data_IF_350036681558
#
_entry.id   IF_350036681558
#
_cell.length_a   1.000
_cell.length_b   1.000
_cell.length_c   1.000
_cell.angle_alpha   90.00
_cell.angle_beta   90.00
_cell.angle_gamma   90.00
#
_symmetry.space_group_name_H-M   'P 1'
#
loop_
_entity.id
_entity.type
_entity.pdbx_description
1 polymer ?
#
# COMPACT_ATOMS: atom_id res chain seq x y z
N UNK A 1 -22.44 -18.12 -6.28
CA UNK A 1 -20.93 -17.08 -6.39
C UNK A 1 -20.26 -16.71 -7.50
N UNK A 2 -19.96 -18.06 -8.34
CA UNK A 2 -19.20 -18.01 -9.51
C UNK A 2 -20.11 -16.87 -11.35
N UNK A 3 -21.19 -17.20 -10.87
CA UNK A 3 -21.91 -16.75 -12.02
C UNK A 3 -21.97 -15.05 -11.68
N UNK A 4 -22.39 -14.97 -10.21
CA UNK A 4 -22.54 -13.29 -9.41
C UNK A 4 -21.61 -12.48 -9.98
N UNK A 5 -20.08 -13.25 -9.35
CA UNK A 5 -18.70 -12.54 -9.68
C UNK A 5 -18.40 -12.16 -11.34
N UNK A 6 -18.61 -13.36 -12.56
CA UNK A 6 -18.61 -13.36 -13.70
C UNK A 6 -19.28 -12.33 -14.15
N UNK A 7 -20.51 -11.88 -13.99
CA UNK A 7 -21.01 -10.70 -13.89
C UNK A 7 -20.56 -9.07 -13.84
N UNK A 8 -20.29 -9.16 -12.25
CA UNK A 8 -20.12 -7.87 -11.59
C UNK A 8 -18.25 -7.66 -12.37
N UNK A 9 -17.58 -8.69 -13.39
CA UNK A 9 -16.50 -8.51 -13.96
C UNK A 9 -16.60 -8.52 -15.46
N UNK A 10 -18.04 -8.72 -16.38
CA UNK A 10 -18.29 -8.72 -17.23
C UNK A 10 -17.44 -9.77 -18.21
N UNK A 11 -17.58 -10.92 -17.74
CA UNK A 11 -16.51 -12.25 -18.06
C UNK A 11 -17.92 -12.91 -19.03
N UNK A 12 -17.88 -13.29 -20.36
CA UNK A 12 -18.83 -14.35 -20.89
C UNK A 12 -18.55 -15.89 -20.16
N UNK A 13 -19.77 -16.33 -19.59
CA UNK A 13 -19.35 -17.66 -19.32
C UNK A 13 -19.06 -18.68 -20.05
N UNK A 14 -19.84 -18.96 -21.06
CA UNK A 14 -20.11 -19.44 -22.51
C UNK A 14 -18.76 -18.80 -23.51
N UNK A 15 -17.74 -18.09 -23.51
CA UNK A 15 -16.80 -18.25 -23.47
C UNK A 15 -15.78 -19.13 -23.61
N UNK A 16 -14.80 -19.59 -24.56
CA UNK A 16 -13.62 -20.06 -24.38
C UNK A 16 -12.36 -19.09 -23.59
N UNK A 17 -11.33 -19.21 -22.73
CA UNK A 17 -10.75 -18.42 -22.09
C UNK A 17 -9.75 -18.22 -22.94
N UNK A 18 -9.36 -19.07 -23.66
CA UNK A 18 -8.66 -18.54 -24.94
C UNK A 18 -8.53 -17.49 -25.70
N UNK A 19 -10.14 -17.00 -25.60
CA UNK A 19 -10.30 -15.80 -26.36
C UNK A 19 -10.66 -14.43 -25.48
N UNK A 20 -9.88 -14.78 -24.33
CA UNK A 20 -9.90 -13.68 -23.29
C UNK A 20 -8.57 -12.80 -23.62
N UNK A 21 -8.56 -11.94 -23.38
CA UNK A 21 -7.44 -10.63 -23.06
C UNK A 21 -7.00 -11.28 -22.19
N UNK A 22 -5.10 -11.18 -21.99
CA UNK A 22 -4.60 -11.23 -20.70
C UNK A 22 -5.21 -10.95 -19.44
N UNK A 23 -6.13 -9.63 -19.23
CA UNK A 23 -6.17 -9.11 -18.50
C UNK A 23 -7.91 -9.50 -17.89
N UNK A 24 -8.30 -10.32 -18.98
CA UNK A 24 -9.44 -11.23 -18.39
C UNK A 24 -9.15 -12.27 -18.59
N UNK A 25 -8.35 -13.11 -18.42
CA UNK A 25 -8.27 -14.58 -18.02
C UNK A 25 -7.50 -14.16 -16.78
N UNK A 26 -6.46 -13.14 -16.33
CA UNK A 26 -6.69 -13.38 -14.69
C UNK A 26 -7.91 -12.75 -14.35
N UNK A 27 -8.93 -11.95 -14.60
CA UNK A 27 -9.91 -12.06 -14.04
C UNK A 27 -10.95 -13.58 -13.74
N UNK A 28 -10.54 -13.91 -14.98
CA UNK A 28 -11.68 -15.32 -14.95
C UNK A 28 -10.54 -16.63 -13.69
N UNK A 29 -9.43 -16.40 -13.51
CA UNK A 29 -8.57 -16.95 -12.31
C UNK A 29 -9.30 -16.62 -11.59
N UNK A 30 -9.21 -15.57 -11.02
CA UNK A 30 -9.50 -14.69 -9.52
C UNK A 30 -10.76 -15.66 -9.47
N UNK A 31 -12.08 -15.36 -9.96
CA UNK A 31 -13.18 -15.08 -10.21
C UNK A 31 -13.72 -16.94 -9.70
N UNK A 32 -12.20 -17.90 -10.53
CA UNK A 32 -12.76 -19.14 -10.19
C UNK A 32 -11.91 -19.19 -8.68
N UNK A 33 -11.21 -19.01 -8.94
CA UNK A 33 -10.39 -19.23 -7.35
C UNK A 33 -11.51 -19.08 -6.18
N UNK A 34 -11.87 -17.82 -6.16
CA UNK A 34 -12.64 -17.30 -4.93
C UNK A 34 -14.36 -18.42 -4.78
N UNK A 35 -14.10 -18.36 -5.88
CA UNK A 35 -15.50 -19.52 -6.53
C UNK A 35 -15.85 -20.71 -5.66
N UNK A 36 -13.99 -21.50 -5.46
CA UNK A 36 -14.36 -22.43 -4.45
C UNK A 36 -14.11 -22.31 -3.10
N UNK A 37 -14.47 -21.25 -2.56
CA UNK A 37 -14.57 -21.18 -1.04
C UNK A 37 -12.99 -21.90 -0.59
N UNK A 38 -11.65 -21.30 -0.98
CA UNK A 38 -10.90 -21.78 -0.33
C UNK A 38 -10.08 -21.29 0.99
N UNK A 39 -9.98 -22.20 1.80
CA UNK A 39 -9.19 -21.41 3.03
C UNK A 39 -7.61 -20.41 2.74
N UNK A 40 -7.32 -21.08 2.31
CA UNK A 40 -5.76 -20.53 1.55
C UNK A 40 -5.81 -20.36 -0.27
N UNK A 41 -5.24 -19.05 -0.31
CA UNK A 41 -5.08 -18.52 -1.52
C UNK A 41 -3.96 -18.54 -1.83
N UNK A 42 -3.56 -18.34 -2.86
CA UNK A 42 -1.57 -18.06 -3.15
C UNK A 42 -2.41 -17.49 -4.83
N UNK A 43 -1.75 -15.75 -4.64
CA UNK A 43 -2.03 -15.20 -6.01
C UNK A 43 -0.23 -14.76 -6.40
N UNK A 44 0.01 -15.02 -7.44
CA UNK A 44 1.46 -15.43 -8.32
C UNK A 44 0.99 -13.99 -9.29
N UNK A 45 2.18 -12.85 -9.33
CA UNK A 45 1.74 -11.29 -9.92
C UNK A 45 0.45 -11.60 -10.63
N UNK A 46 -0.57 -11.84 -9.70
CA UNK A 46 -1.96 -11.89 -9.97
C UNK A 46 -2.51 -10.66 -10.51
N UNK A 47 -2.04 -9.30 -9.98
CA UNK A 47 -2.39 -8.29 -10.87
C UNK A 47 -2.00 -7.62 -12.13
N UNK A 48 -0.93 -7.79 -12.18
CA UNK A 48 -0.37 -7.89 -13.91
C UNK A 48 -1.29 -7.45 -15.08
N UNK A 49 -0.90 -6.55 -15.88
CA UNK A 49 -1.48 -6.57 -17.12
C UNK A 49 -3.00 -6.23 -16.57
N UNK A 50 -3.53 -5.88 -15.52
CA UNK A 50 -5.19 -5.30 -15.05
C UNK A 50 -5.57 -4.05 -15.01
N UNK A 51 -6.35 -3.57 -15.52
CA UNK A 51 -6.32 -1.57 -15.88
C UNK A 51 -6.47 -1.30 -14.06
N UNK A 52 -6.45 -0.34 -13.77
CA UNK A 52 -6.66 -0.09 -11.92
C UNK A 52 -7.89 0.13 -11.62
N UNK A 53 -9.10 0.44 -12.63
CA UNK A 53 -10.43 0.12 -11.66
C UNK A 53 -10.49 -1.16 -11.32
N UNK A 54 -10.49 -2.84 -11.85
CA UNK A 54 -10.17 -3.70 -12.37
C UNK A 54 -9.30 -3.95 -10.83
N UNK A 55 -7.82 -3.82 -10.76
CA UNK A 55 -7.36 -3.73 -9.34
C UNK A 55 -8.53 -3.68 -8.48
N UNK A 56 -8.57 -2.44 -8.37
CA UNK A 56 -9.67 -1.58 -6.88
C UNK A 56 -10.49 -2.80 -6.56
N UNK A 57 -10.95 -3.20 -7.63
CA UNK A 57 -12.66 -3.95 -8.13
C UNK A 57 -12.24 -5.50 -6.77
N UNK A 58 -11.13 -5.57 -7.68
CA UNK A 58 -10.08 -7.45 -7.11
C UNK A 58 -10.40 -7.47 -5.75
N UNK A 59 -9.54 -6.12 -5.36
CA UNK A 59 -9.00 -6.25 -3.82
C UNK A 59 -10.03 -5.76 -2.92
N UNK A 60 -11.56 -5.27 -3.47
CA UNK A 60 -12.41 -4.77 -2.71
C UNK A 60 -12.83 -6.04 -2.46
N UNK A 61 -12.82 -7.24 -3.44
CA UNK A 61 -13.67 -8.24 -3.55
C UNK A 61 -12.56 -9.31 -2.23
N UNK A 62 -11.30 -9.33 -2.50
CA UNK A 62 -10.76 -9.90 -1.60
C UNK A 62 -10.34 -9.81 -0.50
N UNK A 63 -10.86 -8.68 0.36
CA UNK A 63 -11.28 -8.25 1.74
C UNK A 63 -12.42 -8.74 1.91
N UNK A 64 -13.75 -8.46 1.08
CA UNK A 64 -14.62 -9.00 1.42
C UNK A 64 -14.79 -10.78 1.61
N UNK A 65 -13.96 -11.01 0.87
CA UNK A 65 -13.98 -12.78 1.11
C UNK A 65 -13.25 -13.10 1.81
N UNK A 66 -12.00 -12.56 2.58
CA UNK A 66 -11.80 -12.76 3.73
C UNK A 66 -12.16 -12.38 4.70
N UNK A 67 -12.99 -11.34 5.30
CA UNK A 67 -13.75 -10.74 6.04
C UNK A 67 -14.93 -11.96 6.69
N UNK A 68 -15.76 -12.90 5.13
CA UNK A 68 -16.31 -12.96 5.23
C UNK A 68 -16.49 -14.81 5.77
N UNK A 69 -15.20 -15.31 5.61
CA UNK A 69 -15.00 -16.64 5.12
C UNK A 69 -13.70 -17.25 6.36
N UNK A 70 -13.14 -16.03 6.40
CA UNK A 70 -11.61 -16.12 7.55
C UNK A 70 -10.38 -16.84 6.77
N UNK A 71 -10.02 -16.69 5.64
CA UNK A 71 -9.41 -17.57 4.71
C UNK A 71 -8.18 -16.90 4.29
N UNK A 72 -6.98 -16.74 4.61
CA UNK A 72 -5.83 -16.74 3.96
C UNK A 72 -5.38 -16.45 2.59
N UNK A 73 -4.84 -15.10 2.06
CA UNK A 73 -4.42 -14.77 0.86
C UNK A 73 -3.12 -14.60 0.72
N UNK A 74 -2.46 -14.97 0.12
CA UNK A 74 -0.74 -14.57 0.01
C UNK A 74 -0.65 -13.96 -1.55
N UNK A 75 -0.28 -12.91 -1.92
CA UNK A 75 0.06 -12.19 -2.54
C UNK A 75 1.34 -12.08 -3.26
N UNK A 76 2.36 -12.44 -4.26
CA UNK A 76 3.26 -12.09 -5.05
C UNK A 76 3.24 -10.83 -6.20
N UNK A 77 3.96 -9.71 -5.56
CA UNK A 77 3.89 -8.48 -6.67
C UNK A 77 5.36 -7.90 -6.74
N UNK A 78 5.74 -7.19 -7.33
CA UNK A 78 6.67 -6.14 -7.78
C UNK A 78 6.23 -4.55 -7.73
N UNK A 79 5.15 -4.37 -7.55
CA UNK A 79 4.76 -3.07 -7.63
C UNK A 79 3.99 -3.10 -6.10
N UNK A 80 4.64 -2.18 -4.83
CA UNK A 80 4.27 -2.61 -3.81
C UNK A 80 2.74 -1.40 -3.38
N UNK A 81 3.10 -1.08 -4.75
CA UNK A 81 1.33 0.04 -4.74
C UNK A 81 0.12 -1.42 -4.81
N UNK A 82 0.33 -2.84 -5.07
CA UNK A 82 -0.85 -3.37 -5.85
C UNK A 82 -1.05 -4.04 -4.31
N UNK A 83 -0.14 -3.63 -3.41
CA UNK A 83 -0.46 -4.65 -2.31
C UNK A 83 -0.60 -3.82 -1.55
N UNK A 84 -0.79 -2.65 -0.93
CA UNK A 84 -1.20 -1.47 -0.30
C UNK A 84 -2.53 -1.32 0.03
N UNK A 85 -3.42 -1.72 1.17
CA UNK A 85 -4.31 -1.61 1.31
C UNK A 85 -5.33 -2.84 1.17
N UNK A 86 -4.26 -4.13 0.88
CA UNK A 86 -5.04 -5.19 0.88
C UNK A 86 -3.93 -6.27 1.70
N UNK A 87 -2.44 -6.04 1.58
CA UNK A 87 -2.09 -6.77 2.80
C UNK A 87 -1.59 -6.37 4.09
N UNK A 88 -1.67 -7.40 5.39
CA UNK A 88 -1.52 -6.61 6.43
C UNK A 88 0.11 -7.21 7.34
N UNK A 89 0.72 -7.65 6.22
CA UNK A 89 1.83 -8.69 6.56
C UNK A 89 2.94 -8.77 5.22
N UNK A 90 4.31 -8.69 5.35
CA UNK A 90 4.85 -8.08 4.35
C UNK A 90 6.19 -9.06 4.33
N UNK A 91 6.78 -10.00 3.49
CA UNK A 91 7.68 -10.53 3.25
C UNK A 91 8.89 -9.74 1.91
N UNK A 92 9.74 -9.72 1.90
CA UNK A 92 10.63 -8.93 1.10
C UNK A 92 12.07 -9.94 0.81
N UNK A 93 11.72 -10.03 -0.19
CA UNK A 93 12.37 -11.61 -1.29
C UNK A 93 13.73 -10.78 -1.88
N UNK A 94 14.53 -10.89 -1.73
CA UNK A 94 16.55 -10.57 -2.20
C UNK A 94 17.22 -11.52 -2.55
N UNK A 95 16.99 -12.33 -3.65
CA UNK A 95 17.94 -13.18 -4.32
C UNK A 95 17.13 -14.54 -3.81
N UNK A 96 17.83 -15.21 -2.80
CA UNK A 96 17.26 -16.29 -2.20
C UNK A 96 16.80 -16.76 -1.09
N UNK A 97 16.55 -15.49 -0.51
CA UNK A 97 16.45 -15.13 1.11
C UNK A 97 14.98 -14.22 1.50
N UNK A 98 14.37 -14.59 2.52
CA UNK A 98 13.61 -13.25 2.98
C UNK A 98 14.30 -12.65 3.72
N UNK A 99 14.57 -11.19 3.37
CA UNK A 99 15.01 -10.02 4.22
C UNK A 99 14.35 -9.30 5.07
N UNK A 100 12.80 -9.19 5.00
CA UNK A 100 11.79 -8.57 5.69
C UNK A 100 10.90 -9.19 5.80
N UNK A 101 10.43 -9.38 7.01
CA UNK A 101 9.32 -10.12 7.52
C UNK A 101 8.51 -9.64 8.66
N UNK A 102 7.74 -8.84 8.14
CA UNK A 102 6.83 -7.42 9.28
C UNK A 102 5.63 -7.49 8.77
N UNK A 103 4.89 -7.16 9.79
CA UNK A 103 3.46 -6.46 9.77
C UNK A 103 3.51 -4.97 9.34
N UNK A 104 2.89 -4.34 8.57
CA UNK A 104 2.55 -2.56 8.30
C UNK A 104 2.51 -1.92 9.70
N UNK A 105 2.16 -2.66 10.39
CA UNK A 105 1.84 -1.93 11.80
C UNK A 105 3.32 -1.96 12.44
N UNK A 106 4.50 -2.82 12.77
CA UNK A 106 5.44 -3.06 12.86
C UNK A 106 6.52 -2.00 12.24
N UNK A 107 6.30 -1.97 10.92
CA UNK A 107 7.41 -1.06 10.00
C UNK A 107 7.07 0.37 10.07
N UNK A 108 5.70 0.78 10.24
CA UNK A 108 5.32 2.13 10.65
C UNK A 108 5.97 2.61 12.32
N UNK A 109 5.88 1.65 13.12
CA UNK A 109 6.20 1.76 13.95
C UNK A 109 7.10 2.85 14.35
N UNK A 110 7.55 3.80 14.95
CA UNK A 110 8.38 4.90 15.33
C UNK A 110 8.53 5.26 14.34
N UNK A 111 7.87 5.87 13.17
CA UNK A 111 8.25 6.45 12.13
C UNK A 111 6.84 7.66 11.93
N UNK A 112 6.90 8.95 11.19
CA UNK A 112 5.69 9.63 11.15
C UNK A 112 5.63 10.19 9.85
N UNK A 113 4.96 11.05 9.02
CA UNK A 113 4.82 11.70 7.68
C UNK A 113 4.05 12.85 7.61
N UNK A 114 4.29 13.77 7.44
CA UNK A 114 3.66 15.16 7.73
C UNK A 114 3.54 15.93 6.43
N UNK A 115 2.70 16.21 5.95
CA UNK A 115 2.45 17.59 4.89
C UNK A 115 2.29 19.00 5.79
N UNK A 116 3.40 19.87 5.78
CA UNK A 116 2.92 21.16 6.57
C UNK A 116 3.42 22.31 5.37
N UNK A 117 2.42 23.58 5.83
CA UNK A 117 2.31 24.71 5.46
C UNK A 117 3.05 25.86 5.95
N UNK A 118 4.07 26.45 5.67
CA UNK A 118 4.27 27.56 5.99
C UNK A 118 3.99 28.86 5.49
N UNK A 119 3.72 29.67 6.26
CA UNK A 119 3.80 31.21 5.62
C UNK A 119 5.06 31.95 5.43
N UNK A 120 5.73 31.67 6.01
CA UNK A 120 7.31 32.45 5.49
C UNK A 120 8.07 31.37 5.50
N UNK A 121 9.21 31.49 4.29
CA UNK A 121 10.12 30.59 3.87
C UNK A 121 10.64 30.02 5.12
N UNK A 122 10.41 28.89 5.53
CA UNK A 122 11.27 28.01 6.51
C UNK A 122 12.53 27.04 5.57
N UNK A 123 13.57 26.93 6.17
CA UNK A 123 14.61 26.53 5.77
C UNK A 123 14.65 24.76 6.31
N UNK A 124 14.97 23.42 5.26
CA UNK A 124 15.44 22.51 5.72
C UNK A 124 16.11 22.66 7.41
N UNK A 125 17.27 23.55 7.39
CA UNK A 125 17.71 23.41 8.83
C UNK A 125 17.02 24.02 10.02
N UNK A 126 15.94 25.41 9.76
CA UNK A 126 15.03 25.36 10.36
C UNK A 126 14.15 23.98 11.22
N UNK A 127 13.90 23.40 10.01
CA UNK A 127 13.17 22.00 10.45
C UNK A 127 14.15 21.23 11.33
N UNK A 128 15.76 20.77 10.76
CA UNK A 128 16.15 19.91 11.75
C UNK A 128 16.79 20.62 13.38
N UNK A 129 16.54 21.72 13.19
CA UNK A 129 16.85 22.23 14.21
C UNK A 129 16.29 22.44 15.81
N UNK A 130 15.05 22.33 15.46
CA UNK A 130 13.96 21.30 16.86
C UNK A 130 14.42 19.98 17.16
N UNK A 131 14.90 19.20 16.89
CA UNK A 131 15.67 18.54 16.50
C UNK A 131 14.34 17.04 16.68
N UNK A 132 14.25 17.22 15.00
CA UNK A 132 13.40 15.66 14.42
C UNK A 132 14.44 15.37 13.71
N UNK A 133 14.75 14.05 13.77
CA UNK A 133 14.97 12.87 13.13
C UNK A 133 14.46 12.65 11.67
N UNK A 134 14.92 14.08 10.37
CA UNK A 134 14.33 13.92 9.26
C UNK A 134 14.67 12.50 8.57
N UNK A 135 14.13 12.10 7.38
CA UNK A 135 14.78 10.42 6.94
C UNK A 135 14.36 11.11 5.32
N UNK A 136 13.35 11.88 4.94
CA UNK A 136 12.83 12.62 3.48
C UNK A 136 12.31 13.67 4.10
N UNK A 137 12.82 14.80 2.57
CA UNK A 137 12.06 16.21 2.74
C UNK A 137 11.97 16.38 1.59
N UNK A 138 10.71 16.70 0.91
CA UNK A 138 10.55 17.03 -0.38
C UNK A 138 9.29 18.42 -0.50
N UNK A 139 10.11 19.41 -0.88
CA UNK A 139 9.51 20.80 -0.82
C UNK A 139 9.01 20.83 -2.30
N UNK A 140 7.71 21.74 -2.46
CA UNK A 140 6.48 22.14 -3.16
C UNK A 140 6.22 23.44 -3.15
N UNK A 141 6.90 24.29 -3.24
CA UNK A 141 6.77 25.66 -2.88
C UNK A 141 6.56 26.31 -1.51
N UNK A 142 5.62 26.45 -0.45
CA UNK A 142 5.11 26.15 0.48
C UNK A 142 4.83 25.11 1.50
N UNK A 143 4.42 23.93 0.60
CA UNK A 143 4.31 22.91 1.03
C UNK A 143 5.56 22.06 1.03
N UNK A 144 5.59 21.36 2.32
CA UNK A 144 6.64 20.94 2.54
C UNK A 144 5.85 19.42 3.40
N UNK A 145 6.64 18.64 2.14
CA UNK A 145 6.23 16.74 3.28
C UNK A 145 7.92 16.23 3.87
N UNK A 146 7.48 15.70 4.77
CA UNK A 146 8.41 15.18 5.66
C UNK A 146 8.88 14.23 5.87
N UNK A 147 9.43 13.11 6.03
CA UNK A 147 9.38 11.37 6.69
C UNK A 147 9.88 11.77 7.63
N UNK A 148 9.85 11.26 9.06
CA UNK A 148 10.71 11.13 9.97
C UNK A 148 10.57 10.33 10.74
N UNK A 149 12.06 10.04 11.52
CA UNK A 149 12.17 8.64 12.45
C UNK A 149 11.13 9.32 13.86
N UNK A 150 10.84 8.63 14.52
CA UNK A 150 10.25 9.31 15.72
C UNK A 150 8.17 9.15 15.91
N UNK A 151 7.82 9.36 17.11
CA UNK A 151 6.32 9.39 17.30
C UNK A 151 5.80 10.58 16.76
N UNK A 152 4.78 9.94 15.83
CA UNK A 152 3.92 11.22 15.15
C UNK A 152 3.53 12.25 16.00
N UNK A 153 2.73 12.40 17.54
CA UNK A 153 2.76 13.18 18.72
C UNK A 153 3.58 14.08 19.01
N UNK A 154 4.89 13.34 19.22
CA UNK A 154 6.10 14.56 19.50
C UNK A 154 6.34 15.19 18.61
N UNK A 155 6.65 14.83 17.39
CA UNK A 155 7.04 15.34 16.27
C UNK A 155 6.05 16.43 15.72
N UNK A 156 4.86 16.31 15.65
CA UNK A 156 3.55 17.35 15.87
C UNK A 156 3.82 18.17 16.52
N UNK A 157 4.05 18.38 17.75
CA UNK A 157 4.71 19.17 19.03
C UNK A 157 5.62 19.84 18.38
N UNK A 158 6.92 19.57 18.08
CA UNK A 158 7.94 20.42 18.32
C UNK A 158 7.94 20.96 16.35
N UNK A 159 7.06 20.54 15.83
CA UNK A 159 6.84 21.17 13.92
C UNK A 159 5.80 22.31 14.33
N UNK A 160 4.88 22.24 15.29
CA UNK A 160 4.28 23.59 15.96
C UNK A 160 4.86 24.96 16.44
N UNK A 161 5.86 24.72 16.66
CA UNK A 161 7.25 25.37 17.14
C UNK A 161 7.86 26.77 16.48
N UNK A 162 7.46 26.14 15.09
CA UNK A 162 7.99 26.75 14.11
C UNK A 162 7.01 27.63 13.55
N UNK A 163 5.59 27.76 13.81
CA UNK A 163 4.14 28.25 13.43
C UNK A 163 3.91 28.08 12.31
N UNK A 164 3.44 26.81 11.80
CA UNK A 164 3.33 26.56 10.81
C UNK A 164 1.63 27.07 10.19
N UNK A 165 0.90 27.47 9.20
CA UNK A 165 -0.31 27.25 9.03
C UNK A 165 -1.23 25.84 9.12
N UNK A 166 -0.10 24.85 8.50
CA UNK A 166 -0.93 23.92 8.76
C UNK A 166 -0.06 22.79 9.22
N UNK A 167 -0.10 21.42 10.14
CA UNK A 167 0.83 20.43 9.96
C UNK A 167 -0.62 19.23 10.26
N UNK A 168 -0.18 18.39 8.64
CA UNK A 168 -1.24 17.56 8.46
C UNK A 168 -0.29 16.07 8.63
N UNK A 169 -0.71 14.58 9.92
CA UNK A 169 -0.25 13.84 9.29
C UNK A 169 -0.52 13.09 8.17
N UNK A 170 0.00 12.39 7.57
CA UNK A 170 0.06 11.69 6.66
C UNK A 170 0.20 9.76 6.64
N UNK A 171 -0.57 9.13 5.88
CA UNK A 171 -0.34 8.02 5.97
C UNK A 171 1.30 7.80 5.29
N UNK A 172 2.08 6.81 5.92
CA UNK A 172 3.31 6.19 5.08
C UNK A 172 2.67 5.04 4.22
N UNK A 173 3.85 5.50 2.82
CA UNK A 173 3.32 4.52 1.93
C UNK A 173 4.30 3.34 2.08
N UNK A 174 4.22 2.31 1.66
CA UNK A 174 4.93 0.67 1.91
C UNK A 174 5.94 1.20 1.02
N UNK A 175 5.99 1.78 0.24
CA UNK A 175 7.83 1.90 -0.64
C UNK A 175 8.49 3.29 0.53
N UNK A 176 8.06 3.80 0.61
CA UNK A 176 8.76 5.16 1.64
C UNK A 176 9.68 3.65 3.04
N UNK A 177 8.54 2.80 3.32
CA UNK A 177 9.20 1.97 4.57
C UNK A 177 9.71 1.32 3.97
N UNK A 178 10.07 0.45 2.94
CA UNK A 178 10.88 -0.55 2.49
C UNK A 178 12.20 0.39 1.94
N UNK A 179 12.21 1.30 1.15
CA UNK A 179 13.49 2.46 1.32
C UNK A 179 14.35 2.79 2.22
N UNK A 180 13.89 3.26 3.69
CA UNK A 180 14.33 3.47 4.61
C UNK A 180 14.83 2.15 5.43
N UNK A 181 14.28 0.85 4.78
CA UNK A 181 14.92 -0.36 5.85
C UNK A 181 16.35 -0.85 5.10
N UNK A 182 16.14 -0.50 3.47
CA UNK A 182 17.16 -1.00 2.86
C UNK A 182 18.73 -0.29 2.86
N UNK A 183 18.65 1.31 3.45
CA UNK A 183 19.38 1.71 3.92
C UNK A 183 20.37 1.14 4.97
#
# INVERSE_FOLDING_TARGET
>A
TFRKLSEVFGLDTKARINGFSKGMQRQAEIVLGISTKPDFILFDETFDGLDPAKRALIKNLLNEYMEDTNASVIVSSHDLHELEGLCDHFGLINGKKLVLDSSIKELSEGRAKFRIVFKDDVTEEDIKSIGINVKSLKRDGRIIVITVKGSEKETAAKLNTLSPIMVEPMPLSLEEVFLDEME
#
